data_IF_203961085941
#
_entry.id   IF_203961085941
#
_cell.length_a   1.000
_cell.length_b   1.000
_cell.length_c   1.000
_cell.angle_alpha   90.00
_cell.angle_beta   90.00
_cell.angle_gamma   90.00
#
_symmetry.space_group_name_H-M   'P 1'
#
loop_
_entity.id
_entity.type
_entity.pdbx_description
1 polymer ?
#
# COMPACT_ATOMS: atom_id res chain seq x y z
N UNK A 1 13.04 3.32 0.55
CA UNK A 1 11.96 2.10 0.33
C UNK A 1 10.82 3.27 -0.85
N UNK A 2 10.24 2.65 -1.58
CA UNK A 2 9.84 3.48 -2.78
C UNK A 2 7.92 2.83 -2.40
N UNK A 3 7.09 3.42 -3.52
CA UNK A 3 5.66 2.64 -4.05
C UNK A 3 6.03 2.10 -4.99
N UNK A 4 5.14 1.55 -6.00
CA UNK A 4 5.24 0.85 -7.15
C UNK A 4 3.62 0.42 -7.42
N UNK A 5 2.99 0.93 -7.76
CA UNK A 5 2.32 0.91 -8.72
C UNK A 5 1.80 0.30 -9.66
N UNK A 6 1.15 -0.79 -9.58
CA UNK A 6 1.16 -2.03 -10.89
C UNK A 6 -0.46 -2.34 -11.06
N UNK A 7 -0.49 -2.77 -12.88
CA UNK A 7 -2.03 -2.85 -13.19
C UNK A 7 -2.02 -4.91 -12.63
N UNK A 8 -3.04 -4.75 -11.98
CA UNK A 8 -3.25 -6.66 -12.15
C UNK A 8 -3.61 -7.34 -13.44
N UNK A 9 -3.20 -8.67 -13.17
CA UNK A 9 -3.02 -9.83 -14.65
C UNK A 9 -4.62 -9.47 -15.17
N UNK A 10 -5.79 -9.30 -14.17
CA UNK A 10 -6.90 -9.27 -14.90
C UNK A 10 -7.16 -7.97 -15.13
N UNK A 11 -7.31 -7.47 -16.47
CA UNK A 11 -7.20 -6.54 -17.25
C UNK A 11 -8.13 -5.30 -16.16
N UNK A 12 -8.39 -4.21 -16.19
CA UNK A 12 -9.03 -2.83 -15.06
C UNK A 12 -8.90 -2.82 -13.41
N UNK A 13 -7.85 -3.60 -13.35
CA UNK A 13 -7.56 -3.27 -11.73
C UNK A 13 -6.27 -2.81 -11.56
N UNK A 14 -5.52 -2.05 -10.72
CA UNK A 14 -4.75 -1.77 -10.08
C UNK A 14 -4.12 -2.07 -8.64
N UNK A 15 -3.23 -2.04 -8.15
CA UNK A 15 -2.25 -2.18 -6.83
C UNK A 15 -0.99 -1.49 -6.60
N UNK A 16 -0.61 -1.51 -5.48
CA UNK A 16 0.31 -1.13 -5.48
C UNK A 16 1.17 -1.45 -4.02
N UNK A 17 2.53 -1.77 -4.60
CA UNK A 17 3.70 -2.55 -3.36
C UNK A 17 4.59 -1.28 -2.75
N UNK A 18 4.74 -1.65 -1.24
CA UNK A 18 5.83 -0.79 -1.04
C UNK A 18 6.99 -2.07 -0.79
N UNK A 19 8.40 -1.17 -1.25
CA UNK A 19 9.51 -1.83 -1.75
C UNK A 19 10.53 -1.37 -0.39
N UNK A 20 11.49 -2.51 0.10
CA UNK A 20 12.23 -1.92 0.59
C UNK A 20 13.62 -1.65 -0.02
N UNK A 21 14.79 -1.04 0.53
CA UNK A 21 16.22 -0.78 -0.01
C UNK A 21 16.78 -1.76 -1.00
N UNK A 22 16.05 -3.19 -0.38
CA UNK A 22 16.75 -3.75 -1.17
C UNK A 22 15.73 -4.81 -1.87
N UNK A 23 15.03 -3.61 -2.71
CA UNK A 23 13.81 -4.11 -3.65
C UNK A 23 13.11 -4.98 -3.21
N UNK A 24 12.59 -5.85 -1.68
CA UNK A 24 11.82 -6.81 -1.50
C UNK A 24 10.23 -6.10 -1.39
N UNK A 25 9.40 -6.77 -1.81
CA UNK A 25 8.07 -5.99 -1.20
C UNK A 25 7.36 -6.37 0.26
N UNK A 26 7.39 -5.81 1.09
CA UNK A 26 7.46 -5.41 2.83
C UNK A 26 5.85 -5.29 2.68
N UNK A 27 4.85 -4.60 1.70
CA UNK A 27 3.34 -4.47 2.20
C UNK A 27 2.87 -4.35 0.59
N UNK A 28 1.85 -5.11 1.02
CA UNK A 28 1.16 -4.85 -0.59
C UNK A 28 -0.47 -4.67 -0.21
N UNK A 29 -1.36 -3.61 -1.26
CA UNK A 29 -2.23 -3.10 -1.10
C UNK A 29 -3.39 -3.62 -1.75
N UNK A 30 -4.91 -3.76 -1.55
CA UNK A 30 -5.74 -4.07 -2.29
C UNK A 30 -5.56 -3.79 -3.21
N UNK A 31 -6.76 -4.53 -4.07
CA UNK A 31 -7.28 -3.98 -5.47
C UNK A 31 -7.92 -2.74 -5.74
N UNK A 32 -7.49 -2.12 -6.67
CA UNK A 32 -8.59 -0.67 -7.10
C UNK A 32 -9.47 -0.60 -7.91
N UNK A 33 -10.30 -0.26 -8.62
CA UNK A 33 -10.73 -0.22 -10.09
C UNK A 33 -9.90 1.04 -10.86
N UNK A 34 -9.18 1.97 -10.50
CA UNK A 34 -9.06 3.00 -10.86
C UNK A 34 -7.23 3.20 -10.34
N UNK A 35 -6.51 3.57 -11.46
CA UNK A 35 -5.20 4.23 -11.13
C UNK A 35 -4.87 5.33 -10.02
N UNK A 36 -6.01 6.09 -10.53
CA UNK A 36 -5.88 7.53 -9.48
C UNK A 36 -6.35 6.97 -8.53
N UNK A 37 -7.02 6.25 -8.05
CA UNK A 37 -7.61 5.57 -6.58
C UNK A 37 -6.53 5.43 -5.78
N UNK A 38 -5.75 4.34 -6.72
CA UNK A 38 -4.73 3.88 -5.53
C UNK A 38 -3.12 4.73 -5.45
N UNK A 39 -3.20 5.80 -6.23
CA UNK A 39 -2.08 6.85 -6.09
C UNK A 39 -2.70 8.29 -5.10
N UNK A 40 -4.06 8.13 -4.88
CA UNK A 40 -4.50 8.74 -3.60
C UNK A 40 -4.29 8.51 -2.53
N UNK A 41 -4.78 7.18 -2.52
CA UNK A 41 -4.34 6.28 -1.56
C UNK A 41 -2.97 6.18 -0.92
N UNK A 42 -1.93 6.24 -1.79
CA UNK A 42 -0.33 6.47 -1.50
C UNK A 42 -0.07 8.00 -1.24
N UNK A 43 -0.65 8.75 -1.47
CA UNK A 43 -0.77 10.56 -0.97
C UNK A 43 -1.31 10.76 0.63
N UNK A 44 -2.46 9.88 0.59
CA UNK A 44 -2.87 9.37 1.79
C UNK A 44 -1.62 9.04 3.07
N UNK A 45 -1.88 8.29 2.70
CA UNK A 45 -0.48 7.31 3.72
C UNK A 45 0.70 8.03 3.79
N UNK A 46 1.15 8.35 2.67
CA UNK A 46 2.29 10.10 3.04
C UNK A 46 1.91 10.81 3.56
N UNK A 47 0.99 11.34 3.56
CA UNK A 47 0.58 12.79 4.27
C UNK A 47 0.26 12.20 5.30
N UNK A 48 -0.37 11.25 5.99
CA UNK A 48 -0.83 10.51 7.47
C UNK A 48 -0.06 9.57 8.57
N UNK A 49 1.02 9.26 7.82
CA UNK A 49 2.22 8.34 8.44
C UNK A 49 3.30 9.50 8.81
N UNK A 50 3.26 9.06 10.45
CA UNK A 50 4.40 9.47 11.21
C UNK A 50 5.23 8.39 11.76
N UNK A 51 6.06 8.62 12.51
CA UNK A 51 7.02 7.52 13.41
C UNK A 51 6.31 7.75 15.12
N UNK A 52 5.26 8.57 14.70
CA UNK A 52 4.33 8.76 16.61
C UNK A 52 3.25 8.38 15.45
N UNK A 53 2.66 7.71 14.55
CA UNK A 53 1.29 7.21 14.56
C UNK A 53 1.37 5.92 15.28
N UNK A 54 0.27 5.97 15.95
CA UNK A 54 -0.10 4.87 16.77
C UNK A 54 -0.34 3.33 16.20
N UNK A 55 0.05 2.34 16.74
CA UNK A 55 -0.27 0.72 16.26
C UNK A 55 -0.79 0.34 17.08
N UNK A 56 -2.30 -0.34 16.41
CA UNK A 56 -3.40 -0.59 17.27
C UNK A 56 -3.15 -1.94 16.94
N UNK A 57 -3.17 -3.10 17.65
CA UNK A 57 -3.42 -4.20 17.45
C UNK A 57 -4.43 -5.22 17.89
N UNK A 58 -5.07 -6.06 16.69
CA UNK A 58 -6.03 -6.22 17.14
C UNK A 58 -6.30 -7.77 16.91
N UNK A 59 -5.41 -8.74 16.58
CA UNK A 59 -5.06 -9.50 16.80
C UNK A 59 -5.96 -10.80 18.32
N UNK A 60 -6.58 -11.02 18.06
CA UNK A 60 -7.27 -12.00 18.79
C UNK A 60 -6.17 -13.42 19.20
N UNK A 61 -6.14 -13.70 20.46
CA UNK A 61 -5.27 -14.66 20.73
C UNK A 61 -6.44 -15.99 21.00
N UNK A 62 -6.83 -16.44 19.85
CA UNK A 62 -7.33 -17.95 20.53
C UNK A 62 -6.81 -19.19 20.50
#
# INVERSE_FOLDING_TARGET
>A
MYFQVKQSAKAGTYYFVLKAGNHEVVAQSQMYTTKASAKKTIESIKAGLSPETEVQDLTDED
#
